data_IF_050265736448
#
_entry.id   IF_050265736448
#
_cell.length_a   1.000
_cell.length_b   1.000
_cell.length_c   1.000
_cell.angle_alpha   90.00
_cell.angle_beta   90.00
_cell.angle_gamma   90.00
#
_symmetry.space_group_name_H-M   'P 1'
#
loop_
_entity.id
_entity.type
_entity.pdbx_description
1 polymer ?
#
# COMPACT_ATOMS: atom_id res chain seq x y z
N UNK A 1 24.31 -3.99 -8.93
CA UNK A 1 23.70 -3.33 -7.81
C UNK A 1 23.83 -1.49 -8.05
N UNK A 2 22.74 -0.89 -8.15
CA UNK A 2 22.85 0.93 -7.94
C UNK A 2 23.75 1.21 -6.71
N UNK A 3 24.88 1.54 -6.66
CA UNK A 3 25.77 2.09 -5.25
C UNK A 3 25.08 3.56 -4.98
N UNK A 4 24.36 3.91 -4.40
CA UNK A 4 23.48 5.25 -3.75
C UNK A 4 24.26 6.00 -2.57
N UNK A 5 25.40 4.99 -2.08
CA UNK A 5 26.32 5.79 -1.23
C UNK A 5 26.63 7.47 -1.18
N UNK A 6 26.87 7.37 -2.28
CA UNK A 6 27.20 9.03 -2.49
C UNK A 6 26.31 9.65 -3.17
N UNK A 7 25.23 9.63 -3.88
CA UNK A 7 24.08 10.08 -4.64
C UNK A 7 23.13 11.19 -3.14
N UNK A 8 23.98 12.00 -2.17
CA UNK A 8 23.08 12.87 -1.38
C UNK A 8 22.31 13.89 -1.83
N UNK A 9 22.51 14.28 -3.18
CA UNK A 9 21.67 15.36 -3.79
C UNK A 9 20.94 15.17 -4.22
N UNK A 10 20.75 13.63 -4.91
CA UNK A 10 19.49 13.25 -5.59
C UNK A 10 17.85 13.55 -4.86
N UNK A 11 17.12 14.41 -5.48
CA UNK A 11 15.83 15.09 -4.93
C UNK A 11 14.67 13.94 -5.88
N UNK A 12 14.63 13.57 -7.08
CA UNK A 12 13.93 12.91 -7.85
C UNK A 12 14.24 12.24 -8.75
N UNK A 13 13.58 10.79 -9.09
CA UNK A 13 13.96 9.90 -9.65
C UNK A 13 12.59 10.29 -10.79
N UNK A 14 12.99 10.60 -12.33
CA UNK A 14 11.64 10.45 -13.59
C UNK A 14 11.11 9.26 -13.65
N UNK A 15 10.26 9.72 -14.39
CA UNK A 15 8.89 8.67 -14.93
C UNK A 15 10.49 7.69 -16.12
N UNK A 16 9.78 6.49 -15.66
CA UNK A 16 10.57 5.69 -16.62
C UNK A 16 11.68 4.92 -16.47
N UNK A 17 12.17 6.34 -15.75
CA UNK A 17 13.96 6.19 -15.34
C UNK A 17 14.82 4.97 -15.54
N UNK A 18 13.92 3.81 -15.04
CA UNK A 18 14.94 2.38 -15.13
C UNK A 18 13.57 1.59 -15.55
N UNK A 19 13.09 1.87 -16.45
CA UNK A 19 12.03 1.12 -16.75
C UNK A 19 12.56 -0.11 -17.63
N UNK A 20 11.93 -1.42 -16.86
CA UNK A 20 12.29 -3.29 -18.03
C UNK A 20 13.94 -3.15 -18.49
N UNK A 21 14.56 -2.38 -17.07
CA UNK A 21 16.34 -2.54 -17.30
C UNK A 21 16.69 -3.93 -16.44
N UNK A 22 17.22 -4.44 -16.40
CA UNK A 22 18.03 -5.83 -15.84
C UNK A 22 18.41 -4.90 -14.38
N UNK A 23 18.40 -4.09 -13.68
CA UNK A 23 18.77 -3.60 -12.96
C UNK A 23 18.09 -4.27 -11.32
N UNK A 24 19.11 -4.82 -10.94
CA UNK A 24 18.58 -6.00 -9.59
C UNK A 24 19.17 -5.61 -8.49
N UNK A 25 19.06 -6.64 -7.07
CA UNK A 25 19.37 -6.59 -5.98
C UNK A 25 18.13 -5.70 -5.36
N UNK A 26 19.06 -4.96 -3.80
CA UNK A 26 18.49 -3.96 -3.18
C UNK A 26 18.64 -2.75 -3.55
N UNK A 27 17.47 -1.96 -3.68
CA UNK A 27 17.71 -0.39 -3.81
C UNK A 27 17.61 -0.11 -2.60
N UNK A 28 18.70 1.67 -2.43
CA UNK A 28 18.53 1.92 -0.96
C UNK A 28 17.92 3.46 -1.66
N UNK A 29 16.86 3.68 -1.14
CA UNK A 29 16.50 4.88 -0.99
C UNK A 29 17.19 6.59 -0.05
N UNK A 30 17.84 7.29 -1.22
CA UNK A 30 18.97 8.45 -0.11
C UNK A 30 18.15 9.93 0.31
N UNK A 31 18.37 9.80 1.56
CA UNK A 31 17.32 10.80 2.52
C UNK A 31 16.93 11.73 2.02
N UNK A 32 17.37 12.32 0.37
CA UNK A 32 16.97 13.70 -0.14
C UNK A 32 15.87 13.57 -1.12
N UNK A 33 15.60 12.18 -1.77
CA UNK A 33 14.64 12.02 -3.05
C UNK A 33 13.62 12.18 -2.01
N UNK A 34 12.64 12.92 -2.93
CA UNK A 34 11.08 13.38 -2.51
C UNK A 34 10.49 12.37 -3.37
N UNK A 35 10.39 12.54 -4.64
CA UNK A 35 9.65 11.58 -5.73
C UNK A 35 10.26 10.75 -6.08
N UNK A 36 9.64 9.54 -6.56
CA UNK A 36 9.95 8.53 -7.16
C UNK A 36 8.58 8.47 -8.67
N UNK A 37 9.08 8.97 -9.74
CA UNK A 37 8.10 8.74 -10.47
C UNK A 37 7.52 7.60 -11.58
N UNK A 38 6.32 8.00 -12.04
CA UNK A 38 5.64 6.98 -12.72
C UNK A 38 6.51 6.02 -13.30
N UNK A 39 6.53 4.77 -13.23
CA UNK A 39 6.96 3.31 -14.10
C UNK A 39 8.63 3.37 -13.98
N UNK A 40 9.04 4.28 -12.61
CA UNK A 40 10.18 4.79 -12.37
C UNK A 40 11.38 3.21 -12.66
N UNK A 41 10.84 2.39 -11.90
CA UNK A 41 11.63 0.72 -11.80
C UNK A 41 10.45 -0.68 -12.16
N UNK A 42 9.30 -0.36 -13.13
CA UNK A 42 8.40 -1.58 -13.29
C UNK A 42 9.68 -1.68 -14.13
N UNK A 43 9.26 -3.47 -14.05
CA UNK A 43 9.68 -4.63 -14.73
C UNK A 43 10.76 -4.67 -14.65
N UNK A 44 11.81 -4.29 -13.55
CA UNK A 44 13.28 -4.44 -13.19
C UNK A 44 13.38 -5.63 -12.35
N UNK A 45 14.46 -6.08 -12.27
CA UNK A 45 14.97 -7.27 -11.25
C UNK A 45 15.55 -7.10 -9.98
N UNK A 46 15.10 -5.64 -9.40
CA UNK A 46 15.23 -5.51 -8.10
C UNK A 46 14.25 -6.70 -7.08
N UNK A 47 15.20 -6.91 -6.17
CA UNK A 47 15.01 -8.19 -4.77
C UNK A 47 14.14 -7.06 -3.77
N UNK A 48 15.24 -5.99 -3.76
CA UNK A 48 14.95 -5.78 -2.49
C UNK A 48 14.38 -3.84 -2.59
N UNK A 49 13.95 -3.09 -1.58
CA UNK A 49 13.83 -2.31 -1.74
C UNK A 49 13.91 -1.46 0.02
N UNK A 50 14.83 -0.79 0.24
CA UNK A 50 14.74 0.23 1.56
C UNK A 50 14.63 1.45 1.41
N UNK A 51 14.15 1.78 2.11
CA UNK A 51 13.40 3.72 2.53
C UNK A 51 14.17 3.86 3.79
N UNK A 52 14.50 2.82 4.45
CA UNK A 52 14.76 3.41 5.98
C UNK A 52 15.48 5.10 6.22
N UNK A 53 16.19 5.24 5.16
CA UNK A 53 17.19 6.58 5.02
C UNK A 53 16.61 7.63 4.40
N UNK A 54 14.97 7.50 3.61
CA UNK A 54 13.93 7.91 2.87
C UNK A 54 13.39 8.74 3.77
N UNK A 55 13.41 9.74 4.10
CA UNK A 55 13.42 11.06 5.46
C UNK A 55 12.52 12.00 4.76
N UNK A 56 12.55 12.06 3.11
CA UNK A 56 12.22 13.64 2.48
C UNK A 56 10.93 12.71 1.26
N UNK A 57 11.05 11.42 1.42
CA UNK A 57 9.80 10.79 0.75
C UNK A 57 8.73 10.81 0.56
N UNK A 58 8.09 11.60 -0.15
CA UNK A 58 6.76 12.04 -0.03
C UNK A 58 5.75 11.53 -1.49
N UNK A 59 5.98 11.13 -1.91
CA UNK A 59 5.43 10.32 -3.48
C UNK A 59 6.70 8.72 -4.08
N UNK A 60 5.52 7.85 -4.21
CA UNK A 60 5.79 6.97 -4.82
C UNK A 60 4.75 6.77 -6.16
N UNK A 61 4.83 6.98 -7.49
CA UNK A 61 4.55 6.81 -8.32
C UNK A 61 3.77 5.61 -8.95
N UNK A 62 2.66 6.15 -10.10
CA UNK A 62 1.82 4.81 -10.96
C UNK A 62 2.86 3.56 -11.10
N UNK A 63 2.94 2.15 -10.22
CA UNK A 63 3.29 1.71 -11.42
C UNK A 63 5.50 1.75 -10.74
N UNK A 64 5.45 2.57 -10.04
CA UNK A 64 6.59 2.44 -9.98
C UNK A 64 7.90 1.73 -9.39
N UNK A 65 7.02 0.55 -8.64
CA UNK A 65 7.89 -0.88 -8.45
C UNK A 65 6.78 -2.31 -8.76
N UNK A 66 6.00 -1.90 -9.80
CA UNK A 66 4.91 -2.96 -10.92
C UNK A 66 6.32 -4.01 -10.93
N UNK A 67 5.63 -5.29 -11.29
CA UNK A 67 6.16 -6.09 -12.07
C UNK A 67 7.69 -6.76 -11.40
N UNK A 68 7.94 -6.41 -10.23
CA UNK A 68 9.79 -6.47 -9.73
C UNK A 68 9.63 -7.38 -8.76
N UNK A 69 10.63 -8.24 -8.45
CA UNK A 69 11.18 -9.31 -7.59
C UNK A 69 10.91 -8.83 -6.41
N UNK A 70 10.64 -7.59 -5.72
CA UNK A 70 11.13 -7.17 -4.33
C UNK A 70 10.21 -8.00 -3.63
N UNK A 71 10.88 -8.70 -2.24
CA UNK A 71 9.96 -9.74 -1.59
C UNK A 71 10.38 -9.08 0.06
N UNK A 72 10.30 -9.71 1.42
CA UNK A 72 10.55 -9.38 2.45
C UNK A 72 9.53 -8.09 3.09
N UNK A 73 9.63 -7.43 3.55
CA UNK A 73 8.72 -6.59 4.39
C UNK A 73 9.24 -4.90 4.10
N UNK A 74 8.59 -4.35 3.62
CA UNK A 74 8.40 -2.81 3.14
C UNK A 74 7.92 -2.32 4.58
N UNK A 75 8.82 -1.28 4.85
CA UNK A 75 8.42 -0.29 5.67
C UNK A 75 8.26 1.32 5.21
N UNK A 76 7.06 1.85 5.53
CA UNK A 76 7.03 3.14 4.96
C UNK A 76 6.71 4.28 5.42
N UNK A 77 7.42 4.87 5.30
CA UNK A 77 8.60 6.30 6.10
C UNK A 77 7.35 7.32 5.89
N UNK A 78 7.79 8.29 7.29
CA UNK A 78 6.82 9.16 7.47
C UNK A 78 6.26 10.16 7.21
N UNK A 79 7.04 10.75 6.09
CA UNK A 79 6.60 11.70 4.97
C UNK A 79 6.05 11.19 3.65
N UNK A 80 5.66 10.29 3.46
CA UNK A 80 5.28 8.99 2.62
C UNK A 80 3.86 10.06 2.43
N UNK A 81 2.98 10.49 1.41
CA UNK A 81 1.25 11.02 1.75
C UNK A 81 0.86 10.34 0.67
N UNK A 82 1.53 9.35 -0.78
CA UNK A 82 0.90 8.59 -1.19
C UNK A 82 1.40 7.39 -1.90
N UNK A 83 1.04 6.29 -1.90
CA UNK A 83 1.61 5.36 -2.95
C UNK A 83 0.44 5.07 -4.11
N UNK A 84 1.04 6.04 -5.30
CA UNK A 84 0.54 5.87 -6.55
C UNK A 84 -0.54 4.26 -6.95
N UNK A 85 -1.69 4.25 -8.15
CA UNK A 85 -1.49 3.40 -8.52
C UNK A 85 -0.49 2.45 -9.01
N UNK A 86 -1.00 0.64 -9.12
CA UNK A 86 -0.09 0.03 -9.55
C UNK A 86 0.95 0.00 -8.70
N UNK A 87 1.48 0.49 -7.62
CA UNK A 87 3.01 0.97 -6.98
C UNK A 87 3.80 -0.22 -7.09
N UNK A 88 3.15 -1.11 -6.38
CA UNK A 88 3.70 -2.43 -6.09
C UNK A 88 2.88 -3.71 -6.44
N UNK A 89 2.25 -3.53 -7.90
CA UNK A 89 1.69 -4.48 -8.08
C UNK A 89 2.18 -6.20 -8.81
N UNK A 90 1.97 -6.65 -8.64
CA UNK A 90 2.92 -8.39 -9.08
C UNK A 90 4.01 -7.76 -8.06
N UNK A 91 4.11 -7.89 -6.95
CA UNK A 91 5.26 -7.78 -6.10
C UNK A 91 5.48 -8.90 -5.53
N UNK A 92 6.25 -9.74 -4.73
CA UNK A 92 6.45 -10.68 -3.79
C UNK A 92 6.78 -10.27 -2.54
N UNK A 93 6.35 -8.71 -2.28
CA UNK A 93 6.57 -8.34 -0.74
C UNK A 93 5.19 -9.62 0.03
N UNK A 94 6.00 -9.82 1.52
CA UNK A 94 5.37 -10.39 2.66
C UNK A 94 5.04 -9.63 3.67
N UNK A 95 5.42 -8.79 3.90
CA UNK A 95 4.90 -7.71 4.70
C UNK A 95 4.85 -6.18 4.56
N UNK A 96 3.65 -5.36 5.44
CA UNK A 96 3.99 -4.05 4.62
C UNK A 96 3.99 -3.53 5.74
N UNK A 97 4.83 -2.73 6.79
CA UNK A 97 4.72 -1.49 8.25
C UNK A 97 4.49 -0.24 7.89
N UNK A 98 3.32 0.47 8.10
CA UNK A 98 2.40 1.30 8.18
C UNK A 98 3.04 2.12 9.31
N UNK A 99 3.43 1.25 10.40
CA UNK A 99 3.98 2.24 11.72
C UNK A 99 4.32 3.33 11.96
N UNK A 100 4.82 3.91 11.20
CA UNK A 100 5.54 5.10 10.76
C UNK A 100 5.05 6.11 9.82
N UNK A 101 3.85 5.52 9.37
CA UNK A 101 3.94 6.10 7.79
C UNK A 101 2.68 7.23 8.38
N UNK A 102 2.87 8.32 9.13
CA UNK A 102 2.56 9.11 9.87
C UNK A 102 1.81 10.64 8.99
N UNK A 103 2.13 10.20 7.62
CA UNK A 103 1.62 11.39 6.77
C UNK A 103 0.79 10.82 5.45
N UNK A 104 0.71 9.37 5.31
CA UNK A 104 0.07 8.70 4.47
C UNK A 104 -1.31 8.60 4.22
N UNK A 105 -1.98 9.45 3.23
CA UNK A 105 -3.08 9.77 3.39
C UNK A 105 -3.93 9.22 2.24
N UNK A 106 -3.32 8.49 1.71
CA UNK A 106 -3.61 7.53 -0.09
C UNK A 106 -3.13 6.14 0.05
N UNK A 107 -3.83 5.16 0.07
CA UNK A 107 -3.47 3.68 -1.09
C UNK A 107 -4.04 3.49 -2.02
N UNK A 108 -3.41 4.10 -3.37
CA UNK A 108 -3.95 4.13 -4.23
C UNK A 108 -4.82 2.58 -5.57
N UNK A 109 -5.52 2.67 -6.40
CA UNK A 109 -5.60 1.58 -7.02
C UNK A 109 -4.97 0.61 -7.38
N UNK A 110 -5.06 -0.72 -7.25
CA UNK A 110 -4.51 -1.44 -6.94
C UNK A 110 -2.59 -1.69 -6.54
N UNK A 111 -2.77 -0.81 -5.58
CA UNK A 111 -1.20 -0.25 -5.13
C UNK A 111 -0.26 -1.52 -4.77
N UNK A 112 -0.95 -2.73 -4.09
CA UNK A 112 -0.92 -4.17 -3.39
C UNK A 112 -1.58 -5.17 -4.42
N UNK A 113 -1.81 -5.05 -5.25
CA UNK A 113 -2.45 -6.37 -6.18
C UNK A 113 -1.55 -7.58 -6.12
N UNK A 114 -2.36 -8.42 -5.89
CA UNK A 114 -1.34 -9.80 -6.29
C UNK A 114 0.02 -9.75 -5.37
N UNK A 115 0.04 -9.38 -4.46
CA UNK A 115 0.97 -9.77 -3.72
C UNK A 115 1.17 -10.50 -2.54
N UNK A 116 2.19 -11.05 -2.41
CA UNK A 116 2.58 -11.75 -1.27
C UNK A 116 2.01 -11.33 0.61
N UNK A 117 1.70 -10.29 0.49
CA UNK A 117 1.33 -9.40 2.17
C UNK A 117 0.38 -10.53 2.79
N UNK A 118 1.36 -10.81 3.85
CA UNK A 118 0.40 -11.73 5.00
C UNK A 118 0.43 -11.20 6.40
N UNK A 119 -0.62 -11.75 7.04
CA UNK A 119 -0.42 -11.03 8.52
C UNK A 119 -1.91 -10.02 8.68
N UNK A 120 -1.36 -9.33 9.72
CA UNK A 120 -2.35 -8.38 10.07
C UNK A 120 -2.05 -6.79 9.64
N UNK A 121 -2.56 -6.58 8.83
CA UNK A 121 -2.46 -4.61 8.54
C UNK A 121 -2.96 -3.97 9.02
N UNK A 122 -2.27 -2.84 9.61
CA UNK A 122 -2.78 -1.97 10.72
C UNK A 122 -2.79 -0.44 9.86
N UNK A 123 -4.15 0.12 9.90
CA UNK A 123 -4.11 1.06 8.91
C UNK A 123 -3.71 2.23 10.16
N UNK A 124 -2.93 3.31 9.33
CA UNK A 124 -2.75 4.89 10.08
C UNK A 124 -3.63 5.51 10.57
N UNK A 125 -3.67 6.68 11.25
CA UNK A 125 -4.59 7.45 11.14
C UNK A 125 -4.57 8.80 10.61
N UNK A 126 -3.88 9.21 9.68
CA UNK A 126 -4.46 9.93 8.64
C UNK A 126 -4.49 9.29 7.22
N UNK A 127 -4.48 7.83 6.53
CA UNK A 127 -5.01 7.79 5.72
C UNK A 127 -6.92 7.83 5.73
N UNK A 128 -7.19 8.71 4.68
CA UNK A 128 -8.40 8.65 4.26
C UNK A 128 -8.84 7.57 3.09
N UNK A 129 -8.53 6.90 2.39
CA UNK A 129 -9.02 6.22 1.60
C UNK A 129 -7.98 5.34 1.46
N UNK A 130 -8.85 3.69 1.10
CA UNK A 130 -8.04 2.77 0.40
C UNK A 130 -8.63 2.24 -0.95
N UNK A 131 -7.77 2.48 -2.29
CA UNK A 131 -8.40 2.66 -3.57
C UNK A 131 -8.93 1.31 -3.82
N UNK A 132 -9.35 1.35 -5.20
CA UNK A 132 -9.86 0.10 -5.81
C UNK A 132 -8.82 -1.36 -5.95
N UNK A 133 -9.27 -1.87 -5.49
CA UNK A 133 -8.41 -3.61 -5.36
C UNK A 133 -6.88 -3.26 -4.97
N UNK A 134 -6.84 -2.37 -4.46
CA UNK A 134 -5.48 -2.08 -3.40
C UNK A 134 -4.63 -3.07 -3.18
N UNK A 135 -5.53 -4.08 -2.30
CA UNK A 135 -4.92 -5.16 -1.62
C UNK A 135 -5.47 -6.57 -2.24
N UNK A 136 -6.42 -6.61 -3.50
CA UNK A 136 -6.77 -7.78 -4.42
C UNK A 136 -5.93 -8.33 -4.15
N UNK A 137 -6.16 -9.87 -3.46
CA UNK A 137 -5.31 -11.02 -4.15
C UNK A 137 -4.23 -11.28 -2.77
N UNK A 138 -3.80 -10.50 -1.85
CA UNK A 138 -3.03 -10.01 -1.03
C UNK A 138 -3.75 -11.37 0.09
N UNK A 139 -2.90 -12.22 0.91
CA UNK A 139 -2.67 -12.96 2.10
C UNK A 139 -2.75 -12.65 3.02
N UNK A 140 -3.57 -11.31 3.19
CA UNK A 140 -3.79 -10.66 4.66
C UNK A 140 -4.78 -11.88 5.26
N UNK A 141 -4.32 -11.85 6.78
CA UNK A 141 -5.30 -12.87 7.62
C UNK A 141 -5.59 -11.77 8.56
N UNK A 142 -5.66 -10.70 8.49
CA UNK A 142 -5.85 -10.00 9.42
C UNK A 142 -6.16 -8.16 9.06
N UNK A 143 -7.43 -7.16 9.44
CA UNK A 143 -7.10 -6.04 9.56
C UNK A 143 -7.57 -5.15 10.70
N UNK A 144 -6.41 -4.12 10.81
CA UNK A 144 -7.12 -3.44 12.33
C UNK A 144 -7.23 -2.11 11.94
N UNK A 145 -8.58 -1.69 11.87
CA UNK A 145 -8.76 -0.24 11.54
C UNK A 145 -8.67 0.53 13.24
N UNK A 146 -8.24 -0.17 14.27
CA UNK A 146 -8.61 0.80 15.60
C UNK A 146 -8.06 1.76 15.46
N UNK A 147 -6.93 2.42 14.76
CA UNK A 147 -5.97 3.26 14.59
C UNK A 147 -6.58 4.55 13.36
N UNK A 148 -8.03 4.13 12.47
CA UNK A 148 -7.72 4.31 11.25
C UNK A 148 -8.82 5.81 11.23
N UNK A 149 -8.45 6.82 12.28
CA UNK A 149 -9.32 7.59 12.99
C UNK A 149 -9.86 8.99 11.47
N UNK A 150 -9.03 8.60 10.37
CA UNK A 150 -9.59 9.72 9.33
C UNK A 150 -10.18 8.72 8.06
N UNK A 151 -10.34 7.05 8.15
CA UNK A 151 -11.00 6.64 7.00
C UNK A 151 -11.93 7.10 6.74
N UNK A 152 -11.94 7.35 5.21
CA UNK A 152 -13.55 7.52 4.89
C UNK A 152 -14.07 6.43 4.22
N UNK A 153 -13.15 6.25 3.16
CA UNK A 153 -13.87 5.26 1.79
C UNK A 153 -13.15 3.99 1.65
N UNK A 154 -13.68 2.85 1.65
CA UNK A 154 -13.14 1.20 1.39
C UNK A 154 -13.49 1.58 -0.07
N UNK A 155 -12.75 1.22 -1.17
CA UNK A 155 -13.41 1.27 -2.26
C UNK A 155 -13.48 0.09 -2.88
N UNK A 156 -13.93 0.12 -4.50
CA UNK A 156 -14.69 -1.85 -4.81
C UNK A 156 -13.32 -2.50 -4.60
N UNK A 157 -13.39 -4.00 -4.57
CA UNK A 157 -12.95 -4.89 -4.31
C UNK A 157 -11.48 -4.74 -3.39
N UNK A 158 -11.09 -3.41 -2.58
CA UNK A 158 -10.39 -3.27 -2.41
C UNK A 158 -9.24 -3.93 -1.35
N UNK A 159 -10.28 -5.36 -0.83
CA UNK A 159 -9.49 -6.58 -0.20
C UNK A 159 -10.12 -8.22 -0.82
N UNK A 160 -10.76 -7.47 -1.98
CA UNK A 160 -11.39 -8.90 -2.71
C UNK A 160 -10.33 -9.92 -2.62
N UNK A 161 -10.93 -11.20 -2.43
CA UNK A 161 -9.86 -12.20 -2.64
C UNK A 161 -8.61 -13.04 -1.48
N UNK A 162 -8.83 -11.30 -0.19
CA UNK A 162 -7.62 -12.03 0.71
C UNK A 162 -8.25 -13.03 1.68
N UNK A 163 -6.84 -13.48 2.63
CA UNK A 163 -7.61 -14.22 3.73
C UNK A 163 -7.70 -14.08 4.95
N UNK A 164 -8.25 -11.97 4.66
CA UNK A 164 -8.86 -11.75 6.14
C UNK A 164 -10.06 -12.51 7.03
N UNK A 165 -9.98 -12.98 8.37
CA UNK A 165 -10.83 -13.70 9.12
C UNK A 165 -11.74 -13.20 10.20
N UNK A 166 -12.35 -13.70 10.98
CA UNK A 166 -13.06 -13.01 12.28
C UNK A 166 -13.69 -12.52 12.11
N UNK A 167 -13.73 -10.82 12.91
CA UNK A 167 -14.90 -9.90 13.01
C UNK A 167 -13.84 -8.83 12.29
N UNK A 168 -14.48 -7.94 11.39
CA UNK A 168 -14.24 -6.61 11.05
C UNK A 168 -15.12 -5.93 11.85
N UNK A 169 -14.08 -4.98 12.69
CA UNK A 169 -14.61 -3.41 13.18
C UNK A 169 -14.79 -2.25 12.21
N UNK A 170 -16.14 -1.80 12.43
CA UNK A 170 -16.22 -0.79 11.48
C UNK A 170 -15.81 0.69 12.29
N UNK A 171 -14.80 1.67 11.80
CA UNK A 171 -14.42 2.62 12.51
C UNK A 171 -15.34 4.12 12.22
N UNK A 172 -15.86 4.54 13.30
CA UNK A 172 -16.48 5.62 13.31
C UNK A 172 -16.61 6.81 12.22
N UNK A 173 -15.33 7.00 11.22
CA UNK A 173 -15.39 8.18 10.68
C UNK A 173 -15.71 7.48 9.31
N UNK A 174 -15.66 6.17 8.83
CA UNK A 174 -15.65 5.29 7.91
C UNK A 174 -16.93 5.31 7.19
N UNK A 175 -17.18 6.29 5.85
CA UNK A 175 -18.64 6.63 5.23
C UNK A 175 -19.02 5.50 4.37
N UNK A 176 -18.51 4.90 3.81
CA UNK A 176 -18.37 4.23 2.86
C UNK A 176 -17.55 2.60 2.62
N UNK A 177 -18.15 1.77 2.15
CA UNK A 177 -17.66 0.81 1.78
C UNK A 177 -18.17 0.14 0.43
N UNK A 178 -17.12 0.19 -0.53
CA UNK A 178 -17.78 -0.12 -2.23
C UNK A 178 -18.03 -1.91 -2.36
N UNK A 179 -18.28 -1.59 -3.66
CA UNK A 179 -18.63 -2.88 -4.18
C UNK A 179 -17.71 -3.80 -4.24
N UNK A 180 -17.96 -5.16 -3.51
CA UNK A 180 -16.95 -6.85 -3.37
C UNK A 180 -15.86 -6.20 -2.76
N UNK A 181 -16.06 -5.51 -1.57
CA UNK A 181 -14.68 -4.98 -0.21
C UNK A 181 -13.77 -5.88 -0.10
N UNK A 182 -14.70 -6.74 0.27
CA UNK A 182 -14.53 -7.98 1.32
C UNK A 182 -15.03 -9.13 0.66
N UNK A 183 -15.13 -9.18 -0.33
CA UNK A 183 -15.92 -10.26 -1.79
C UNK A 183 -14.94 -11.83 -1.46
N UNK A 184 -15.13 -12.68 -1.30
CA UNK A 184 -14.34 -14.02 -1.18
C UNK A 184 -13.50 -13.64 0.02
N UNK A 185 -13.68 -13.48 1.14
CA UNK A 185 -12.88 -12.99 2.15
C UNK A 185 -13.25 -14.36 3.19
N UNK A 186 -12.55 -14.90 4.38
CA UNK A 186 -13.02 -15.85 5.36
C UNK A 186 -13.74 -14.54 7.14
N UNK A 187 -14.47 -13.54 6.35
CA UNK A 187 -14.85 -12.47 7.27
C UNK A 187 -16.10 -13.58 8.04
N UNK A 188 -16.35 -13.96 9.16
CA UNK A 188 -17.30 -14.34 10.27
C UNK A 188 -18.16 -13.36 10.87
N UNK A 189 -18.02 -12.18 10.71
CA UNK A 189 -18.56 -11.13 11.54
C UNK A 189 -18.36 -9.72 11.27
N UNK A 190 -19.20 -9.14 10.94
CA UNK A 190 -19.11 -7.30 11.15
C UNK A 190 -19.75 -6.38 12.39
N UNK A 191 -18.62 -5.62 12.97
CA UNK A 191 -19.17 -4.74 14.11
C UNK A 191 -19.48 -3.41 13.69
N UNK A 192 -20.40 -2.97 14.08
CA UNK A 192 -20.84 -1.80 13.73
C UNK A 192 -21.09 -1.02 14.49
N UNK A 193 -21.33 -1.12 15.87
CA UNK A 193 -21.36 -0.08 17.18
C UNK A 193 -21.02 1.06 17.18
N UNK A 194 -19.52 1.63 16.14
CA UNK A 194 -18.95 2.58 16.46
C UNK A 194 -19.06 3.20 15.21
N UNK A 195 -19.74 2.61 14.39
CA UNK A 195 -20.06 2.75 12.66
C UNK A 195 -20.70 4.45 11.99
N UNK A 196 -20.34 5.44 13.42
CA UNK A 196 -21.49 5.96 13.28
C UNK A 196 -21.64 7.25 11.70
N UNK A 197 -20.64 7.05 10.82
CA UNK A 197 -20.79 8.14 9.60
C UNK A 197 -21.17 6.77 8.40
N UNK A 198 -21.22 5.29 8.73
CA UNK A 198 -21.38 4.64 7.55
C UNK A 198 -22.92 4.80 6.88
N UNK A 199 -23.08 5.33 5.54
CA UNK A 199 -23.82 5.68 4.88
C UNK A 199 -24.39 4.51 3.79
N UNK A 200 -23.05 3.81 3.44
CA UNK A 200 -22.90 3.22 2.21
C UNK A 200 -22.27 1.61 2.45
N UNK A 201 -23.10 0.04 2.19
CA UNK A 201 -22.20 -0.70 1.99
C UNK A 201 -22.91 -1.51 0.42
N UNK A 202 -21.34 -1.48 -0.14
CA UNK A 202 -22.04 -1.52 -1.78
C UNK A 202 -22.16 -3.22 -1.86
N UNK A 203 -22.44 -3.26 -3.20
CA UNK A 203 -23.32 -5.14 -3.94
C UNK A 203 -21.66 -5.48 -3.46
N UNK A 204 -22.31 -6.76 -2.81
CA UNK A 204 -21.49 -8.10 -2.38
C UNK A 204 -20.70 -7.76 -1.59
N UNK A 205 -20.51 -6.82 -0.78
CA UNK A 205 -19.13 -5.84 -0.06
C UNK A 205 -18.86 -7.27 0.75
N UNK A 206 -19.41 -8.16 0.69
CA UNK A 206 -18.77 -9.53 1.86
C UNK A 206 -19.05 -10.56 1.42
#
# INVERSE_FOLDING_TARGET
>A
GLDQSEATSLVKIGDSAFFSTDLGGTLVIPAKLATIGPSAFDSTLLTGLDLSEATSLVEIGDGAFSVTGLEGRLVIPAKLMTIGPYAFDNTKLTGLDLSEATSLVEIEERAFFATGLEGTLIIPAKLTKIGPSAFDSAKLTGLDLSKAASLVEIVDGAFFATGLEGTLVIPAELAKIGPYAFDNTKLTGLDLSEATSLVEIGDSAF
#
